data_IF_754481102389
#
_entry.id   IF_754481102389
#
_cell.length_a   1.000
_cell.length_b   1.000
_cell.length_c   1.000
_cell.angle_alpha   90.00
_cell.angle_beta   90.00
_cell.angle_gamma   90.00
#
_symmetry.space_group_name_H-M   'P 1'
#
loop_
_entity.id
_entity.type
_entity.pdbx_description
1 polymer ?
#
# COMPACT_ATOMS: atom_id res chain seq x y z
N UNK A 1 3.57 -9.96 -0.70
CA UNK A 1 4.00 -10.37 -1.84
C UNK A 1 3.50 -11.58 -2.74
N UNK A 2 4.61 -12.75 -2.17
CA UNK A 2 4.39 -13.73 -2.57
C UNK A 2 3.16 -14.36 -3.43
N UNK A 3 1.95 -14.18 -2.35
CA UNK A 3 0.43 -14.27 -2.70
C UNK A 3 -0.27 -13.49 -3.73
N UNK A 4 0.53 -12.35 -4.49
CA UNK A 4 -0.25 -11.17 -4.74
C UNK A 4 0.39 -11.69 -6.55
N UNK A 5 1.56 -12.17 -6.51
CA UNK A 5 2.54 -12.90 -7.48
C UNK A 5 1.44 -13.67 -8.14
N UNK A 6 1.38 -14.49 -6.99
CA UNK A 6 0.84 -16.06 -7.31
C UNK A 6 -0.63 -15.94 -8.32
N UNK A 7 -1.32 -14.83 -7.34
CA UNK A 7 -2.41 -14.52 -7.70
C UNK A 7 -2.75 -14.14 -9.44
N UNK A 8 -1.45 -13.27 -9.59
CA UNK A 8 -1.44 -12.61 -10.86
C UNK A 8 -0.73 -13.34 -12.06
N UNK A 9 -0.10 -14.20 -11.59
CA UNK A 9 0.17 -15.42 -12.65
C UNK A 9 -0.93 -16.30 -12.86
N UNK A 10 -1.81 -17.19 -12.22
CA UNK A 10 -2.79 -17.98 -11.86
C UNK A 10 -3.80 -16.87 -13.30
N UNK A 11 -4.28 -16.07 -12.68
CA UNK A 11 -5.54 -14.99 -13.16
C UNK A 11 -4.35 -14.84 -14.89
N UNK A 12 -3.23 -14.30 -15.54
CA UNK A 12 -2.85 -14.31 -16.84
C UNK A 12 -2.70 -16.00 -17.14
N UNK A 13 -2.58 -16.60 -16.37
CA UNK A 13 -2.90 -18.47 -16.54
C UNK A 13 -4.08 -18.33 -17.65
N UNK A 14 -5.23 -18.12 -16.91
CA UNK A 14 -6.68 -18.54 -17.04
C UNK A 14 -7.30 -17.62 -17.98
N UNK A 15 -6.84 -16.86 -18.17
CA UNK A 15 -6.88 -15.71 -19.35
C UNK A 15 -6.24 -16.20 -20.52
N UNK A 16 -5.15 -16.44 -20.57
CA UNK A 16 -4.14 -16.87 -21.44
C UNK A 16 -4.86 -18.80 -22.28
N UNK A 17 -5.26 -19.13 -21.36
CA UNK A 17 -5.74 -20.54 -21.82
C UNK A 17 -7.74 -20.75 -21.43
N UNK A 18 -8.28 -19.83 -22.18
CA UNK A 18 -9.44 -20.74 -22.32
C UNK A 18 -9.54 -22.13 -21.78
N UNK A 19 -10.89 -22.40 -21.28
CA UNK A 19 -11.22 -24.13 -21.23
C UNK A 19 -11.76 -24.43 -22.38
N UNK A 20 -10.18 -24.88 -23.11
CA UNK A 20 -10.60 -25.58 -24.50
C UNK A 20 -9.35 -26.78 -24.44
N UNK A 21 -8.99 -28.02 -24.78
CA UNK A 21 -7.92 -28.18 -24.67
C UNK A 21 -7.42 -28.38 -25.84
N UNK A 22 -6.51 -28.42 -26.67
CA UNK A 22 -5.72 -29.06 -27.44
C UNK A 22 -4.87 -28.04 -28.05
N UNK A 23 -3.70 -27.98 -28.53
CA UNK A 23 -2.51 -27.11 -28.94
C UNK A 23 -2.88 -27.26 -30.22
N UNK A 24 -3.43 -25.99 -30.65
CA UNK A 24 -3.12 -25.91 -31.87
C UNK A 24 -1.93 -25.12 -32.97
N UNK A 25 -1.13 -26.09 -33.61
CA UNK A 25 0.35 -25.42 -34.19
C UNK A 25 -0.76 -24.19 -35.09
N UNK A 26 -0.01 -23.26 -34.66
CA UNK A 26 -0.10 -22.44 -35.99
C UNK A 26 -1.16 -21.29 -35.27
N UNK A 27 -1.73 -21.33 -34.26
CA UNK A 27 -2.43 -19.82 -33.42
C UNK A 27 -1.19 -19.72 -32.11
N UNK A 28 0.06 -18.94 -33.02
CA UNK A 28 0.82 -17.90 -32.67
C UNK A 28 -0.23 -16.41 -32.38
N UNK A 29 -0.70 -16.16 -31.47
CA UNK A 29 -1.44 -15.27 -31.41
C UNK A 29 -1.59 -14.07 -32.17
N UNK A 30 -1.86 -13.21 -32.62
CA UNK A 30 -1.43 -11.83 -33.34
C UNK A 30 -1.08 -11.36 -32.83
N UNK A 31 -0.49 -10.20 -32.11
CA UNK A 31 0.00 -9.14 -31.50
C UNK A 31 -1.04 -8.04 -30.90
N UNK A 32 -2.23 -8.29 -31.76
CA UNK A 32 -3.65 -7.57 -31.15
C UNK A 32 -4.27 -8.58 -30.24
N UNK A 33 -3.91 -10.16 -30.29
CA UNK A 33 -4.51 -10.95 -29.32
C UNK A 33 -3.69 -10.83 -27.70
N UNK A 34 -2.51 -10.79 -27.99
CA UNK A 34 -1.75 -10.49 -26.65
C UNK A 34 -1.82 -8.95 -25.70
N UNK A 35 -2.25 -8.06 -26.69
CA UNK A 35 -2.47 -6.86 -26.51
C UNK A 35 -4.03 -6.85 -25.59
N UNK A 36 -5.27 -7.38 -26.44
CA UNK A 36 -6.04 -7.50 -25.38
C UNK A 36 -5.76 -7.93 -23.79
N UNK A 37 -5.30 -9.43 -24.36
CA UNK A 37 -4.70 -9.47 -22.76
C UNK A 37 -3.90 -9.01 -21.79
N UNK A 38 -3.48 -8.04 -22.81
CA UNK A 38 -2.81 -6.64 -21.64
C UNK A 38 -3.53 -5.83 -21.18
N UNK A 39 -4.43 -5.26 -22.16
CA UNK A 39 -5.53 -4.77 -21.48
C UNK A 39 -6.44 -5.22 -20.22
N UNK A 40 -7.05 -6.38 -20.56
CA UNK A 40 -7.64 -7.18 -19.49
C UNK A 40 -7.03 -7.38 -18.47
N UNK A 41 -5.61 -7.28 -18.03
CA UNK A 41 -5.04 -7.43 -16.58
C UNK A 41 -4.31 -6.19 -16.45
N UNK A 42 -4.40 -4.85 -16.91
CA UNK A 42 -3.92 -3.54 -16.74
C UNK A 42 -4.67 -3.09 -15.46
N UNK A 43 -6.06 -3.46 -14.86
CA UNK A 43 -6.81 -3.34 -14.09
C UNK A 43 -5.93 -3.83 -12.90
N UNK A 44 -5.29 -5.35 -12.44
CA UNK A 44 -4.65 -6.03 -11.73
C UNK A 44 -3.04 -5.67 -11.91
N UNK A 45 -2.81 -5.09 -12.81
CA UNK A 45 -1.34 -4.58 -12.80
C UNK A 45 -1.39 -3.23 -12.03
N UNK A 46 -2.27 -2.12 -12.28
CA UNK A 46 -2.88 -1.26 -11.67
C UNK A 46 -2.54 -1.31 -10.13
N UNK A 47 -3.51 -2.24 -9.83
CA UNK A 47 -3.49 -2.27 -8.13
C UNK A 47 -2.36 -3.38 -7.35
N UNK A 48 -2.19 -3.98 -8.36
CA UNK A 48 -0.91 -4.67 -7.85
C UNK A 48 0.38 -3.30 -7.48
N UNK A 49 0.78 -2.23 -8.19
CA UNK A 49 1.56 -1.48 -8.63
C UNK A 49 1.01 -0.39 -7.17
N UNK A 50 -0.13 -0.09 -7.20
CA UNK A 50 -0.51 0.67 -5.64
C UNK A 50 -0.49 -0.27 -5.14
N UNK A 51 -0.23 -1.80 -4.44
CA UNK A 51 -0.33 -2.15 -3.21
C UNK A 51 1.11 -2.23 -2.95
N UNK A 52 2.51 -2.31 -4.10
CA UNK A 52 3.72 -2.49 -4.18
C UNK A 52 4.01 -0.95 -3.56
N UNK A 53 3.28 0.10 -3.88
CA UNK A 53 4.09 1.84 -3.55
C UNK A 53 3.38 1.81 -2.00
N UNK A 54 2.06 1.53 -1.60
CA UNK A 54 1.96 1.34 -0.42
C UNK A 54 2.90 0.65 0.54
N UNK A 55 2.96 -1.01 0.07
CA UNK A 55 3.63 -1.49 1.36
C UNK A 55 5.29 -1.04 1.23
N UNK A 56 5.78 -0.30 0.38
CA UNK A 56 7.19 0.10 0.20
C UNK A 56 7.40 0.96 1.39
N UNK A 57 6.20 2.37 1.03
CA UNK A 57 6.41 3.61 1.44
C UNK A 57 6.07 3.03 3.35
N UNK A 58 5.06 2.39 3.94
CA UNK A 58 4.80 1.64 4.92
C UNK A 58 6.08 0.92 5.64
N UNK A 59 6.72 0.34 4.64
CA UNK A 59 7.77 -0.54 4.95
C UNK A 59 9.02 0.89 5.61
N UNK A 60 9.41 1.45 4.58
CA UNK A 60 10.09 2.60 4.94
C UNK A 60 10.22 3.77 6.16
N UNK A 61 9.07 3.93 6.09
CA UNK A 61 8.17 4.01 7.23
C UNK A 61 8.32 3.38 8.60
N UNK A 62 8.19 2.28 8.60
CA UNK A 62 8.30 1.40 9.57
C UNK A 62 10.13 1.39 10.11
N UNK A 63 10.74 1.20 8.79
CA UNK A 63 12.51 1.12 9.27
C UNK A 63 13.02 2.40 9.76
N UNK A 64 12.10 3.37 9.32
CA UNK A 64 13.05 4.61 9.98
C UNK A 64 12.60 5.09 11.41
N UNK A 65 11.27 4.36 11.84
CA UNK A 65 10.40 4.27 13.33
C UNK A 65 11.86 3.81 14.16
N UNK A 66 11.84 2.15 13.60
CA UNK A 66 12.98 1.26 14.32
C UNK A 66 14.43 1.47 14.70
N UNK A 67 14.45 2.38 14.11
CA UNK A 67 16.06 2.86 13.80
C UNK A 67 15.99 3.79 14.94
N UNK A 68 15.18 4.74 15.39
CA UNK A 68 14.81 5.51 16.44
C UNK A 68 15.05 5.38 17.84
N UNK A 69 14.28 3.67 17.76
CA UNK A 69 14.09 3.29 19.28
C UNK A 69 15.35 2.73 19.67
N UNK A 70 15.90 2.76 20.83
CA UNK A 70 16.34 2.15 21.79
C UNK A 70 16.63 0.77 22.51
N UNK A 71 15.38 0.08 22.47
CA UNK A 71 14.99 -0.82 23.09
C UNK A 71 13.97 -0.72 22.32
N UNK A 72 13.42 -2.38 22.27
CA UNK A 72 11.86 -3.04 22.12
C UNK A 72 11.06 -3.34 23.71
N UNK A 73 9.91 -3.38 23.94
CA UNK A 73 9.57 -3.61 25.43
C UNK A 73 8.51 -4.49 24.88
N UNK A 74 7.72 -5.61 25.80
CA UNK A 74 6.82 -6.77 24.94
C UNK A 74 5.48 -5.51 24.79
N UNK A 75 4.93 -4.22 24.98
CA UNK A 75 4.05 -3.90 24.43
C UNK A 75 4.65 -3.11 23.27
N UNK A 76 5.42 -2.36 22.66
CA UNK A 76 5.50 -1.99 21.14
C UNK A 76 6.21 -3.08 20.40
N UNK A 77 6.26 -4.32 20.90
CA UNK A 77 6.47 -5.57 19.98
C UNK A 77 5.23 -6.05 19.51
N UNK A 78 3.84 -6.37 20.56
CA UNK A 78 2.36 -6.76 19.87
C UNK A 78 2.34 -5.30 18.81
N UNK A 79 2.65 -4.03 19.07
CA UNK A 79 2.37 -3.29 18.10
C UNK A 79 2.50 -3.22 16.90
N UNK A 80 3.95 -3.87 16.25
CA UNK A 80 4.74 -4.17 15.83
C UNK A 80 4.10 -5.44 14.54
N UNK A 81 3.62 -6.13 15.97
CA UNK A 81 2.44 -7.55 15.42
C UNK A 81 1.91 -7.08 14.70
N UNK A 82 1.08 -6.23 15.27
CA UNK A 82 -0.07 -5.53 14.69
C UNK A 82 -0.12 -5.05 13.08
N UNK A 83 1.24 -4.68 13.13
CA UNK A 83 1.36 -3.93 11.71
C UNK A 83 1.58 -4.61 10.69
N UNK A 84 2.60 -6.34 11.34
CA UNK A 84 2.29 -7.47 10.31
C UNK A 84 1.63 -7.89 10.61
N UNK A 85 0.39 -7.85 10.65
CA UNK A 85 -0.96 -8.46 10.69
C UNK A 85 -1.51 -6.96 9.49
N UNK A 86 -1.26 -5.81 9.44
CA UNK A 86 -2.02 -5.60 8.53
C UNK A 86 -1.39 -5.32 7.26
N UNK A 87 0.03 -5.68 7.52
CA UNK A 87 0.64 -6.06 6.05
C UNK A 87 0.33 -7.32 5.44
N UNK A 88 -0.15 -8.27 6.03
CA UNK A 88 -0.58 -9.20 5.80
C UNK A 88 -1.71 -9.62 5.11
N UNK A 89 -2.64 -8.35 5.41
CA UNK A 89 -4.29 -8.04 4.88
C UNK A 89 -3.98 -7.61 3.52
N UNK A 90 -2.56 -6.59 3.05
CA UNK A 90 -2.43 -5.81 1.87
C UNK A 90 -2.90 -6.83 0.85
N UNK A 91 -2.18 -7.97 0.55
CA UNK A 91 -3.02 -8.78 -0.86
C UNK A 91 -4.23 -9.14 -1.19
N UNK A 92 -4.99 -9.46 0.01
CA UNK A 92 -6.42 -9.77 -0.16
C UNK A 92 -6.67 -8.09 0.03
N UNK A 93 -6.89 -7.18 0.36
CA UNK A 93 -7.73 -5.84 0.21
C UNK A 93 -7.32 -5.28 -0.87
N UNK A 94 -6.01 -6.00 -1.87
CA UNK A 94 -5.91 -5.45 -3.61
C UNK A 94 -6.41 -5.94 -4.17
N UNK A 95 -6.19 -7.39 -4.02
CA UNK A 95 -7.28 -8.15 -4.78
C UNK A 95 -8.86 -8.22 -5.06
N UNK A 96 -9.52 -8.02 -3.77
CA UNK A 96 -10.73 -7.32 -3.80
C UNK A 96 -10.67 -6.25 -4.96
N UNK A 97 -10.27 -5.37 -4.43
CA UNK A 97 -9.89 -4.01 -5.06
C UNK A 97 -9.74 -4.27 -6.96
N UNK A 98 -8.85 -5.26 -7.24
CA UNK A 98 -8.82 -5.19 -8.19
C UNK A 98 -10.15 -6.23 -9.07
N UNK A 99 -11.19 -7.01 -8.79
CA UNK A 99 -12.11 -7.74 -9.00
C UNK A 99 -12.77 -6.90 -8.89
N UNK A 100 -12.57 -5.76 -8.08
CA UNK A 100 -14.17 -4.78 -7.72
C UNK A 100 -13.42 -3.76 -8.02
N UNK A 101 -13.19 -3.06 -9.00
CA UNK A 101 -12.72 -1.60 -9.51
C UNK A 101 -13.83 -0.57 -8.83
N UNK A 102 -14.83 -1.12 -9.51
CA UNK A 102 -15.92 -0.02 -9.39
C UNK A 102 -17.15 -0.24 -8.37
N UNK A 103 -16.80 -1.14 -7.41
CA UNK A 103 -17.47 -1.27 -5.82
C UNK A 103 -16.67 -0.07 -5.11
N UNK A 104 -17.67 0.73 -4.32
CA UNK A 104 -17.39 1.78 -3.30
C UNK A 104 -16.85 1.12 -1.94
N UNK A 105 -17.16 -0.42 -1.90
CA UNK A 105 -17.03 -1.36 -1.17
C UNK A 105 -15.67 -1.51 -0.61
N UNK A 106 -15.23 -2.58 -2.41
CA UNK A 106 -13.62 -2.61 -2.72
C UNK A 106 -12.65 -1.19 -1.88
N UNK A 107 -12.99 -0.30 -2.58
CA UNK A 107 -11.84 1.21 -2.35
C UNK A 107 -11.85 0.95 -0.31
N UNK A 108 -13.32 0.97 -0.13
CA UNK A 108 -13.51 1.14 1.69
C UNK A 108 -12.71 -0.02 2.39
N UNK A 109 -12.36 -1.10 1.78
CA UNK A 109 -11.57 -2.17 2.24
C UNK A 109 -10.20 -2.21 2.10
N UNK A 110 -9.77 -1.26 1.44
CA UNK A 110 -8.27 -1.00 0.94
C UNK A 110 -8.51 0.15 1.69
N UNK A 111 -8.89 1.17 1.64
CA UNK A 111 -8.40 2.57 2.58
C UNK A 111 -8.19 2.20 3.92
N UNK A 112 -9.50 1.37 4.61
CA UNK A 112 -8.93 1.16 5.71
C UNK A 112 -8.30 0.28 6.54
N UNK A 113 -7.45 -0.54 5.50
CA UNK A 113 -6.00 -1.56 5.47
C UNK A 113 -5.19 -0.18 5.68
N UNK A 114 -5.13 0.65 4.53
CA UNK A 114 -4.10 1.47 4.48
C UNK A 114 -4.50 2.78 6.45
N UNK A 115 -5.35 3.04 6.55
CA UNK A 115 -5.67 3.63 7.82
C UNK A 115 -5.68 2.69 8.89
N UNK A 116 -5.64 1.44 9.07
CA UNK A 116 -4.79 0.60 10.15
C UNK A 116 -3.28 0.79 10.04
N UNK A 117 -2.88 0.25 9.01
CA UNK A 117 -1.45 0.49 8.80
C UNK A 117 -0.71 1.90 9.18
N UNK A 118 -1.42 3.05 8.91
CA UNK A 118 -0.19 4.25 9.22
C UNK A 118 -1.35 4.23 10.86
N UNK A 119 -2.18 4.10 11.44
CA UNK A 119 -2.57 4.29 12.84
C UNK A 119 -1.58 3.53 13.71
N UNK A 120 -1.31 2.35 13.17
CA UNK A 120 -0.53 1.33 14.47
C UNK A 120 1.14 2.16 14.03
N UNK A 121 1.65 2.59 13.09
CA UNK A 121 2.75 3.50 12.81
C UNK A 121 2.70 4.86 14.23
N UNK A 122 1.72 5.28 13.65
CA UNK A 122 1.18 6.80 14.51
C UNK A 122 1.23 5.99 16.09
N UNK A 123 0.91 5.09 16.94
CA UNK A 123 0.52 4.53 18.15
C UNK A 123 2.33 3.62 18.08
N UNK A 124 2.89 3.66 17.52
CA UNK A 124 3.62 2.89 17.83
C UNK A 124 4.92 4.08 18.21
N UNK A 125 4.97 5.07 17.54
CA UNK A 125 5.99 6.82 17.92
C UNK A 125 5.29 7.39 19.34
N UNK A 126 4.15 7.38 19.03
CA UNK A 126 3.13 7.86 20.61
C UNK A 126 3.45 7.30 21.69
N UNK A 127 3.74 5.76 21.41
CA UNK A 127 3.73 4.69 22.62
C UNK A 127 5.62 4.84 23.03
N UNK A 128 6.21 4.45 22.28
CA UNK A 128 7.85 4.76 22.45
C UNK A 128 8.33 6.00 22.93
N UNK A 129 7.89 7.09 22.56
CA UNK A 129 8.00 8.51 23.13
C UNK A 129 7.37 8.56 24.63
N UNK A 130 6.07 7.92 25.11
CA UNK A 130 5.96 8.09 26.53
C UNK A 130 6.72 6.85 27.62
N UNK A 131 7.23 6.29 26.65
CA UNK A 131 8.01 4.43 27.22
C UNK A 131 9.43 4.76 27.65
N UNK A 132 9.48 5.97 27.11
CA UNK A 132 10.96 6.71 26.87
C UNK A 132 11.95 5.63 26.20
N UNK A 133 11.40 4.93 25.06
CA UNK A 133 12.35 4.00 24.28
C UNK A 133 13.11 4.24 22.89
N UNK A 134 12.91 5.94 23.06
CA UNK A 134 13.57 6.34 22.09
C UNK A 134 15.18 6.57 22.22
N UNK A 135 16.34 6.43 21.12
CA UNK A 135 17.48 7.26 21.57
C UNK A 135 17.98 8.34 21.74
N UNK A 136 18.46 8.63 22.16
CA UNK A 136 19.09 10.06 23.35
C UNK A 136 19.26 11.02 21.83
N UNK A 137 19.85 10.47 21.16
CA UNK A 137 20.30 11.53 19.76
C UNK A 137 18.92 12.13 18.87
N UNK A 138 17.57 11.44 18.80
CA UNK A 138 16.35 11.59 18.54
C UNK A 138 16.00 12.99 19.45
N UNK A 139 15.72 13.79 18.67
CA UNK A 139 15.12 15.20 19.35
C UNK A 139 13.39 14.65 19.46
N UNK A 140 12.81 15.94 20.46
CA UNK A 140 11.24 16.15 20.24
C UNK A 140 11.01 15.96 18.86
N UNK A 141 11.68 17.00 18.34
CA UNK A 141 11.04 17.98 16.63
C UNK A 141 11.27 16.81 16.15
N UNK A 142 12.45 15.68 15.93
CA UNK A 142 12.03 14.83 15.09
C UNK A 142 11.34 13.49 14.97
N UNK A 143 10.75 13.45 16.40
CA UNK A 143 9.65 12.29 16.44
C UNK A 143 8.12 13.43 16.19
N UNK A 144 8.47 14.68 16.56
CA UNK A 144 7.10 15.40 15.83
C UNK A 144 7.17 15.55 14.51
N UNK A 145 7.69 15.90 13.89
CA UNK A 145 8.11 16.08 12.09
C UNK A 145 7.71 14.42 11.77
N UNK A 146 7.73 13.12 12.37
CA UNK A 146 7.59 11.98 12.36
C UNK A 146 5.68 11.29 12.32
N UNK A 147 5.59 12.06 13.38
CA UNK A 147 4.38 12.02 13.47
C UNK A 147 3.45 12.89 12.88
N UNK A 148 3.67 14.23 12.74
CA UNK A 148 2.89 15.28 11.68
C UNK A 148 2.80 14.70 10.30
N UNK A 149 4.40 14.07 9.85
CA UNK A 149 4.00 13.51 8.25
C UNK A 149 3.05 12.58 8.59
N UNK A 150 2.96 11.26 9.54
CA UNK A 150 1.89 9.99 9.12
C UNK A 150 1.02 10.54 9.24
N UNK A 151 0.59 11.87 9.81
CA UNK A 151 -0.63 12.58 10.26
C UNK A 151 -1.62 13.21 8.70
N UNK A 152 -0.61 14.24 8.29
CA UNK A 152 -0.77 14.27 6.85
C UNK A 152 -1.14 13.34 5.60
N UNK A 153 -0.53 11.96 5.68
CA UNK A 153 -0.59 11.33 4.85
C UNK A 153 -1.78 10.35 4.76
N UNK A 154 -2.52 10.61 6.38
CA UNK A 154 -3.36 9.28 6.82
C UNK A 154 -4.96 10.62 6.65
N UNK A 155 -4.44 12.29 6.25
CA UNK A 155 -5.35 12.68 6.02
C UNK A 155 -5.71 12.92 4.46
N UNK A 156 -4.54 12.87 3.80
CA UNK A 156 -4.81 12.62 2.26
C UNK A 156 -5.47 11.48 1.86
N UNK A 157 -4.78 10.56 2.23
CA UNK A 157 -5.78 8.88 2.19
C UNK A 157 -7.35 9.27 2.35
N UNK A 158 -7.39 9.65 3.68
CA UNK A 158 -8.44 9.88 3.87
C UNK A 158 -9.91 10.62 3.00
N UNK A 159 -8.88 11.49 2.79
CA UNK A 159 -9.35 12.28 1.62
C UNK A 159 -9.94 11.66 0.27
N UNK A 160 -8.71 10.90 -0.10
CA UNK A 160 -8.74 10.36 -1.64
C UNK A 160 -9.96 9.01 -1.44
N UNK A 161 -9.81 8.61 -0.13
CA UNK A 161 -11.19 7.17 0.19
C UNK A 161 -12.56 8.14 0.00
N UNK A 162 -12.87 8.99 0.69
CA UNK A 162 -14.29 10.20 0.53
C UNK A 162 -14.26 10.57 -0.93
N UNK A 163 -13.21 10.81 -1.84
CA UNK A 163 -13.25 10.81 -2.92
C UNK A 163 -14.43 9.54 -4.36
N UNK A 164 -14.12 8.34 -3.22
CA UNK A 164 -15.22 7.31 -3.74
C UNK A 164 -16.61 7.86 -3.69
N UNK A 165 -17.10 8.40 -3.22
CA UNK A 165 -18.23 8.80 -3.41
C UNK A 165 -18.60 9.86 -4.48
N UNK A 166 -17.90 10.10 -4.78
CA UNK A 166 -18.12 10.79 -5.72
C UNK A 166 -18.01 10.45 -7.34
N UNK A 167 -16.53 9.67 -7.44
CA UNK A 167 -16.00 8.73 -8.43
C UNK A 167 -14.95 7.69 -7.90
N UNK A 168 -15.28 6.76 -8.05
CA UNK A 168 -13.93 5.42 -8.00
C UNK A 168 -12.85 5.65 -8.68
N UNK A 169 -13.09 6.29 -9.64
CA UNK A 169 -11.89 6.50 -10.19
C UNK A 169 -11.30 7.59 -10.03
N UNK A 170 -11.70 8.52 -9.59
CA UNK A 170 -11.48 10.06 -8.88
C UNK A 170 -10.16 9.80 -7.80
N UNK A 171 -10.87 8.92 -7.07
CA UNK A 171 -10.07 7.83 -5.49
C UNK A 171 -8.91 7.33 -6.01
N UNK A 172 -8.89 6.35 -7.07
CA UNK A 172 -7.88 5.39 -7.22
C UNK A 172 -7.09 6.49 -7.76
N UNK A 173 -7.25 7.32 -8.75
CA UNK A 173 -6.09 8.44 -9.41
C UNK A 173 -5.55 9.35 -8.57
N UNK A 174 -6.40 10.20 -7.36
CA UNK A 174 -5.76 10.42 -6.39
C UNK A 174 -4.90 9.79 -5.03
N UNK A 175 -5.43 8.75 -5.20
CA UNK A 175 -4.78 7.69 -4.12
C UNK A 175 -3.11 7.10 -4.98
N UNK A 176 -3.03 7.20 -6.06
CA UNK A 176 -1.67 7.12 -7.01
C UNK A 176 -0.76 7.78 -6.96
N UNK A 177 -1.70 9.07 -6.98
CA UNK A 177 -0.58 10.33 -7.02
C UNK A 177 -0.55 10.85 -5.89
N UNK A 178 -1.14 10.56 -4.45
CA UNK A 178 -0.46 10.81 -3.16
C UNK A 178 0.87 9.40 -2.74
N UNK A 179 0.56 8.31 -3.12
CA UNK A 179 1.41 7.26 -3.20
C UNK A 179 2.57 7.68 -3.78
N UNK A 180 2.36 7.84 -5.12
CA UNK A 180 3.40 8.76 -6.36
C UNK A 180 4.58 9.65 -5.14
N UNK A 181 4.02 10.68 -4.96
CA UNK A 181 4.28 11.76 -4.05
C UNK A 181 5.39 11.51 -3.02
N UNK A 182 4.56 10.41 -1.95
CA UNK A 182 5.11 9.76 -0.90
C UNK A 182 6.76 9.11 -1.07
N UNK A 183 6.60 8.26 -2.26
CA UNK A 183 7.41 7.55 -2.58
C UNK A 183 8.38 8.48 -3.26
N UNK A 184 8.62 9.34 -3.94
CA UNK A 184 9.15 10.24 -4.38
C UNK A 184 10.02 11.39 -4.07
N UNK A 185 8.71 11.84 -2.98
CA UNK A 185 9.50 12.99 -2.18
C UNK A 185 10.71 12.93 -1.06
N UNK A 186 10.96 11.81 -0.44
CA UNK A 186 12.07 12.19 0.27
C UNK A 186 12.86 13.02 -0.69
N UNK A 187 13.41 13.13 -1.80
CA UNK A 187 14.76 13.73 -2.35
C UNK A 187 14.46 15.35 -3.27
N UNK A 188 13.05 15.82 -3.20
CA UNK A 188 12.90 16.81 -4.06
C UNK A 188 12.23 17.67 -3.06
N UNK A 189 11.39 17.57 -2.42
CA UNK A 189 10.93 18.51 -0.84
C UNK A 189 11.11 18.92 0.11
N UNK A 190 11.96 19.67 0.62
CA UNK A 190 12.34 19.96 1.50
C UNK A 190 11.67 20.44 2.38
N UNK A 191 10.74 19.35 2.96
CA UNK A 191 9.61 19.43 3.77
C UNK A 191 10.36 19.08 5.57
N UNK A 192 11.26 19.10 5.52
CA UNK A 192 12.16 18.72 6.60
C UNK A 192 12.60 20.04 7.34
N UNK A 193 12.51 21.16 6.73
CA UNK A 193 12.58 22.40 7.25
C UNK A 193 11.59 23.38 8.54
N UNK A 194 10.84 22.53 8.43
CA UNK A 194 9.32 23.00 9.80
C UNK A 194 9.23 22.21 10.22
#
# INVERSE_FOLDING_TARGET
MTLLVLGLSVRASSALHPPRPLWVPGAVGSERAVWEVLRRLAPHLLTYLMSFLTLGIFWVGQQTQLSQFRRSDRDLTWIHLMFLLGVSLMPFSTMLLADYLTYRLAIAVYWLNIVLLGGLLYVSVRYARRARLIKEDVTAEMTAASERRIIVYQALYAFGGLLSVISTYLSIGFIIVVQLNAAIAPRFWRLDRF
#
